data_IF_397921717603
#
_entry.id   IF_397921717603
#
_cell.length_a   1.000
_cell.length_b   1.000
_cell.length_c   1.000
_cell.angle_alpha   90.00
_cell.angle_beta   90.00
_cell.angle_gamma   90.00
#
_symmetry.space_group_name_H-M   'P 1'
#
loop_
_entity.id
_entity.type
_entity.pdbx_description
1 polymer ?
#
# COMPACT_ATOMS: atom_id res chain seq x y z
N UNK A 1 35.88 -41.41 -3.67
CA UNK A 1 35.55 -40.24 -4.04
C UNK A 1 34.19 -39.66 -4.03
N UNK A 2 34.09 -38.34 -2.35
CA UNK A 2 33.01 -38.63 -2.45
C UNK A 2 32.44 -37.23 -2.92
N UNK A 3 31.54 -37.05 -3.52
CA UNK A 3 30.69 -35.70 -4.54
C UNK A 3 30.03 -34.97 -3.32
N UNK A 4 30.73 -33.62 -2.99
CA UNK A 4 30.56 -32.65 -2.29
C UNK A 4 29.01 -31.99 -3.14
N UNK A 5 28.00 -32.41 -1.86
CA UNK A 5 26.69 -31.57 -2.37
C UNK A 5 27.20 -29.92 -2.09
N UNK A 6 26.48 -29.07 -3.21
CA UNK A 6 26.49 -27.76 -3.23
C UNK A 6 25.06 -27.28 -3.18
N UNK A 7 25.17 -27.29 -1.44
CA UNK A 7 23.88 -26.53 -0.65
C UNK A 7 24.16 -24.96 -0.34
N UNK A 8 23.69 -24.58 -1.33
CA UNK A 8 23.89 -23.21 -0.82
C UNK A 8 22.45 -21.89 -1.62
N UNK A 9 21.57 -21.46 -1.38
CA UNK A 9 20.95 -20.14 -0.73
C UNK A 9 19.71 -20.21 -0.66
N UNK A 10 19.30 -20.37 1.07
CA UNK A 10 18.34 -20.28 2.01
C UNK A 10 18.52 -18.85 1.84
N UNK A 11 18.52 -18.02 0.85
CA UNK A 11 18.38 -16.06 0.76
C UNK A 11 17.79 -15.54 2.18
N UNK A 12 18.54 -14.75 2.90
CA UNK A 12 17.72 -14.06 4.41
C UNK A 12 16.82 -13.05 4.08
N UNK A 13 15.73 -13.29 3.57
CA UNK A 13 14.83 -12.64 2.96
C UNK A 13 13.76 -11.96 4.07
N UNK A 14 14.56 -11.71 5.30
CA UNK A 14 14.23 -11.06 6.68
C UNK A 14 15.10 -10.30 7.20
N UNK A 15 15.90 -10.00 6.88
CA UNK A 15 17.31 -8.93 7.45
C UNK A 15 17.15 -7.18 6.79
N UNK A 16 16.65 -7.37 5.31
CA UNK A 16 17.22 -5.95 4.91
C UNK A 16 16.37 -4.65 4.86
N UNK A 17 16.57 -4.39 6.17
CA UNK A 17 15.43 -2.73 6.45
C UNK A 17 15.58 -1.88 5.05
N UNK A 18 14.37 -1.35 4.99
CA UNK A 18 14.41 -0.27 3.84
C UNK A 18 12.80 0.90 3.95
N UNK A 19 13.93 2.49 3.56
CA UNK A 19 13.05 3.13 3.40
C UNK A 19 11.15 3.06 2.80
N UNK A 20 10.26 2.92 3.52
CA UNK A 20 9.15 3.47 3.30
C UNK A 20 8.19 4.80 3.30
N UNK A 21 8.20 5.47 1.86
CA UNK A 21 7.28 6.45 2.44
C UNK A 21 5.42 6.26 2.55
N UNK A 22 5.47 7.00 3.98
CA UNK A 22 4.08 6.78 4.14
C UNK A 22 2.75 7.73 3.44
N UNK A 23 3.16 8.66 2.99
CA UNK A 23 2.60 9.82 1.58
C UNK A 23 3.95 9.24 0.56
N UNK A 24 4.02 8.50 -0.31
CA UNK A 24 4.30 8.47 -1.56
C UNK A 24 4.55 10.04 -2.26
N UNK A 25 6.16 10.07 -2.94
CA UNK A 25 6.86 11.37 -3.65
C UNK A 25 5.98 11.64 -4.38
N UNK A 26 5.19 10.33 -5.30
CA UNK A 26 4.39 10.99 -6.35
C UNK A 26 3.26 11.76 -5.98
N UNK A 27 3.00 11.65 -4.66
CA UNK A 27 1.72 12.53 -4.25
C UNK A 27 2.09 13.45 -2.89
N UNK A 28 3.51 13.92 -3.26
CA UNK A 28 3.53 15.20 -2.61
C UNK A 28 4.63 14.84 -1.26
N UNK A 29 4.92 13.73 -0.85
CA UNK A 29 5.20 13.55 0.34
C UNK A 29 6.72 13.74 0.15
N UNK A 30 6.98 14.55 1.52
CA UNK A 30 8.62 14.75 1.46
C UNK A 30 9.24 13.72 2.69
N UNK A 31 10.78 13.61 2.81
CA UNK A 31 11.12 13.00 2.81
C UNK A 31 11.80 12.84 4.50
N UNK A 32 10.76 14.03 5.33
CA UNK A 32 11.27 13.85 6.89
C UNK A 32 10.43 13.37 7.75
N UNK A 33 9.20 13.65 8.50
CA UNK A 33 8.33 12.16 9.51
C UNK A 33 7.82 11.86 8.51
N UNK A 34 7.60 11.14 7.00
CA UNK A 34 7.07 10.56 6.29
C UNK A 34 7.58 9.58 6.32
N UNK A 35 8.89 9.00 6.13
CA UNK A 35 9.64 7.70 5.96
C UNK A 35 9.30 7.23 7.56
N UNK A 36 9.11 5.54 6.85
CA UNK A 36 9.41 4.64 8.02
C UNK A 36 10.19 3.27 7.58
N UNK A 37 11.15 2.99 8.42
CA UNK A 37 12.05 2.06 7.90
C UNK A 37 11.43 0.69 8.76
N UNK A 38 11.64 -0.52 7.31
CA UNK A 38 10.66 -1.71 7.42
C UNK A 38 11.45 -3.04 6.85
N UNK A 39 11.05 -3.85 7.16
CA UNK A 39 11.77 -5.07 6.21
C UNK A 39 10.77 -5.30 4.81
N UNK A 40 12.37 -5.42 4.14
CA UNK A 40 12.09 -5.24 2.55
C UNK A 40 10.65 -6.10 2.22
N UNK A 41 10.80 -7.28 3.24
CA UNK A 41 9.96 -7.96 2.22
C UNK A 41 8.33 -7.61 2.36
N UNK A 42 8.21 -6.59 3.64
CA UNK A 42 7.27 -6.05 4.24
C UNK A 42 6.50 -5.00 2.99
N UNK A 43 7.50 -3.97 3.00
CA UNK A 43 7.47 -2.98 1.78
C UNK A 43 7.25 -3.38 0.49
N UNK A 44 7.94 -4.66 0.01
CA UNK A 44 7.12 -4.84 -1.36
C UNK A 44 6.19 -5.48 -1.11
N UNK A 45 5.45 -6.15 -0.44
CA UNK A 45 4.06 -6.78 -0.30
C UNK A 45 3.51 -5.39 0.09
N UNK A 46 3.54 -4.58 0.87
CA UNK A 46 2.80 -3.61 0.96
C UNK A 46 2.43 -2.68 -0.24
N UNK A 47 3.56 -2.74 -1.51
CA UNK A 47 3.35 -2.21 -3.05
C UNK A 47 2.38 -3.24 -3.53
N UNK A 48 3.23 -4.30 -3.61
CA UNK A 48 2.16 -5.32 -4.37
C UNK A 48 0.70 -5.16 -4.06
N UNK A 49 0.06 -5.12 -2.67
CA UNK A 49 -1.39 -5.30 -2.43
C UNK A 49 -1.79 -3.94 -2.12
N UNK A 50 -1.41 -2.49 -1.74
CA UNK A 50 -1.98 -0.98 -2.00
C UNK A 50 -0.95 -0.43 -2.81
N UNK A 51 -0.03 -0.92 -3.46
CA UNK A 51 0.17 -0.07 -4.49
C UNK A 51 1.40 1.74 -3.67
N UNK A 52 0.61 2.85 -4.26
CA UNK A 52 0.68 4.24 -3.33
C UNK A 52 -0.16 4.50 -2.75
N UNK A 53 -1.15 3.70 -2.15
CA UNK A 53 -1.78 4.38 -1.30
C UNK A 53 -1.64 4.72 0.73
N UNK A 54 -1.76 5.74 0.87
CA UNK A 54 -1.24 6.33 1.70
C UNK A 54 -2.22 4.98 2.99
N UNK A 55 -1.66 5.10 4.35
CA UNK A 55 -2.50 4.15 5.14
C UNK A 55 -4.07 4.62 5.44
N UNK A 56 -4.52 6.10 5.14
CA UNK A 56 -5.54 5.98 5.84
C UNK A 56 -6.65 5.88 4.43
N UNK A 57 -5.94 5.90 3.14
CA UNK A 57 -6.19 5.27 1.73
C UNK A 57 -6.88 3.62 2.26
N UNK A 58 -5.66 2.72 2.76
CA UNK A 58 -5.09 1.44 2.84
C UNK A 58 -6.78 0.92 3.85
N UNK A 59 -7.55 1.65 5.06
CA UNK A 59 -7.92 1.74 5.85
C UNK A 59 -9.23 1.73 5.06
N UNK A 60 -9.60 2.68 4.22
CA UNK A 60 -10.80 2.80 3.38
C UNK A 60 -10.64 1.35 2.90
N UNK A 61 -9.59 1.27 2.01
CA UNK A 61 -9.76 0.21 0.51
C UNK A 61 -10.20 -1.20 1.84
N UNK A 62 -9.39 -1.22 2.64
CA UNK A 62 -9.81 -2.60 3.44
C UNK A 62 -11.51 -3.05 3.82
N UNK A 63 -11.83 -1.48 4.59
CA UNK A 63 -13.52 -2.03 5.05
C UNK A 63 -14.07 -2.32 3.47
N UNK A 64 -13.90 -1.46 2.81
CA UNK A 64 -14.61 -1.41 1.54
C UNK A 64 -14.85 -2.95 0.89
N UNK A 65 -13.76 -3.50 1.03
CA UNK A 65 -13.01 -4.96 0.73
C UNK A 65 -14.00 -6.08 1.57
N UNK A 66 -13.89 -5.88 2.34
CA UNK A 66 -14.01 -6.87 3.83
C UNK A 66 -15.31 -6.86 3.91
N UNK A 67 -15.02 -5.75 4.63
CA UNK A 67 -16.23 -5.18 5.30
C UNK A 67 -17.84 -4.74 4.19
N UNK A 68 -17.48 -4.12 3.98
CA UNK A 68 -18.21 -3.16 2.54
C UNK A 68 -19.07 -2.03 3.50
N UNK A 69 -20.11 -1.23 2.68
CA UNK A 69 -20.35 -0.12 3.04
C UNK A 69 -21.21 -0.39 4.21
N UNK A 70 -21.35 0.16 5.62
CA UNK A 70 -21.58 -0.26 6.54
C UNK A 70 -21.63 -0.70 7.51
N UNK A 71 -21.07 -1.83 7.18
CA UNK A 71 -20.03 -2.85 8.43
C UNK A 71 -20.90 -4.43 7.62
N UNK A 72 -21.91 -4.23 6.45
CA UNK A 72 -22.27 -5.50 6.34
C UNK A 72 -21.59 -6.11 5.02
N UNK A 73 -21.38 -7.47 5.03
CA UNK A 73 -20.19 -8.10 4.13
C UNK A 73 -21.22 -8.15 2.92
N UNK A 74 -20.48 -7.80 1.62
CA UNK A 74 -21.03 -7.98 0.47
C UNK A 74 -20.46 -9.37 -0.27
N UNK A 75 -21.60 -9.88 -0.93
CA UNK A 75 -21.18 -11.15 -1.18
C UNK A 75 -20.37 -10.38 -2.81
N UNK A 76 -19.42 -9.58 -2.71
CA UNK A 76 -18.85 -9.25 -4.49
C UNK A 76 -18.36 -10.59 -4.53
N UNK A 77 -17.45 -10.70 -5.84
CA UNK A 77 -17.06 -11.43 -6.56
C UNK A 77 -15.71 -10.11 -6.83
N UNK A 78 -14.34 -9.67 -6.14
CA UNK A 78 -13.46 -9.21 -7.09
C UNK A 78 -12.96 -9.78 -7.37
N UNK A 79 -13.08 -8.48 -8.88
CA UNK A 79 -11.54 -9.40 -9.92
C UNK A 79 -10.28 -8.45 -9.51
N UNK A 80 -9.08 -8.43 -10.29
CA UNK A 80 -8.25 -7.98 -10.02
C UNK A 80 -8.41 -6.83 -10.48
N UNK A 81 -9.16 -6.39 -11.75
CA UNK A 81 -9.40 -4.88 -12.26
C UNK A 81 -10.41 -4.10 -10.92
N UNK A 82 -11.33 -4.92 -10.53
CA UNK A 82 -12.28 -4.13 -9.62
C UNK A 82 -11.39 -3.56 -8.14
N UNK A 83 -10.18 -3.81 -7.77
CA UNK A 83 -9.46 -3.33 -7.22
C UNK A 83 -8.61 -2.56 -7.32
N UNK A 84 -7.78 -2.67 -8.27
CA UNK A 84 -7.47 -1.66 -9.00
C UNK A 84 -7.98 -0.39 -9.42
N UNK A 85 -9.10 -0.33 -9.98
CA UNK A 85 -10.54 0.91 -9.62
C UNK A 85 -10.60 1.31 -8.76
N UNK A 86 -10.90 0.64 -7.80
CA UNK A 86 -11.41 0.67 -6.33
C UNK A 86 -10.01 1.80 -5.90
N UNK A 87 -8.69 1.32 -5.89
CA UNK A 87 -7.30 1.93 -5.35
C UNK A 87 -7.88 3.05 -6.11
N UNK A 88 -7.83 3.51 -7.56
CA UNK A 88 -7.71 4.61 -8.25
C UNK A 88 -8.81 5.46 -7.89
N UNK A 89 -9.67 5.05 -7.57
CA UNK A 89 -11.22 6.00 -7.06
C UNK A 89 -10.58 6.44 -5.50
N UNK A 90 -10.52 5.37 -4.58
CA UNK A 90 -10.06 6.21 -2.96
C UNK A 90 -8.81 7.46 -3.58
N UNK A 91 -7.91 7.48 -4.13
CA UNK A 91 -7.08 8.27 -4.41
C UNK A 91 -7.41 9.30 -4.87
N UNK A 92 -8.14 9.86 -5.96
CA UNK A 92 -9.01 10.65 -6.54
C UNK A 92 -9.72 11.15 -5.75
N UNK A 93 -10.35 10.76 -4.91
CA UNK A 93 -11.31 11.19 -3.89
C UNK A 93 -10.32 11.65 -2.71
N UNK A 94 -9.30 11.66 -2.40
CA UNK A 94 -8.43 12.00 -1.56
C UNK A 94 -7.63 13.12 -1.64
N UNK A 95 -7.32 13.58 -3.46
CA UNK A 95 -7.08 14.61 -4.01
C UNK A 95 -8.05 15.43 -4.24
N UNK A 96 -8.88 15.21 -4.53
CA UNK A 96 -10.31 15.90 -4.59
C UNK A 96 -10.66 17.13 -3.01
N UNK A 97 -10.76 16.51 -2.25
CA UNK A 97 -11.04 16.57 -1.13
C UNK A 97 -9.92 17.39 -0.67
N UNK A 98 -8.54 17.23 -0.72
CA UNK A 98 -7.44 18.48 -0.36
C UNK A 98 -7.69 19.10 -1.13
N UNK A 99 -7.98 19.50 -2.41
CA UNK A 99 -7.90 20.56 -3.56
C UNK A 99 -9.22 21.69 -2.87
N UNK A 100 -10.76 21.05 -2.56
CA UNK A 100 -11.47 21.68 -1.94
C UNK A 100 -11.52 22.34 -0.76
N UNK A 101 -10.32 21.80 -0.09
CA UNK A 101 -10.17 22.35 1.33
C UNK A 101 -9.02 23.58 1.12
N UNK A 102 -8.78 23.91 0.35
CA UNK A 102 -7.13 24.89 -0.23
C UNK A 102 -8.18 25.91 -0.82
N UNK A 103 -8.98 25.53 -1.77
CA UNK A 103 -9.47 26.78 -2.88
C UNK A 103 -11.06 27.32 -1.81
N UNK A 104 -11.39 26.83 -0.54
CA UNK A 104 -12.28 27.33 0.52
C UNK A 104 -11.42 28.66 1.82
N UNK A 105 -10.26 29.14 1.53
CA UNK A 105 -9.36 30.29 2.36
C UNK A 105 -9.72 31.29 1.40
N UNK A 106 -10.70 31.71 1.11
CA UNK A 106 -10.44 33.05 0.10
C UNK A 106 -11.34 34.01 1.26
#
# INVERSE_FOLDING_TARGET
MARRGNEKNGGENGKKMTRHHILPRSRGGGNGSNILSIPESFHQRWHDIFGNMTPQETIEFIQIVFLGAGGKRRKKNWTINDLYDLQLKIQQKTTRTLKKREGGRE
#
